data_IF_751042435196
#
_entry.id   IF_751042435196
#
_cell.length_a   1.000
_cell.length_b   1.000
_cell.length_c   1.000
_cell.angle_alpha   90.00
_cell.angle_beta   90.00
_cell.angle_gamma   90.00
#
_symmetry.space_group_name_H-M   'P 1'
#
loop_
_entity.id
_entity.type
_entity.pdbx_description
1 polymer ?
#
# COMPACT_ATOMS: atom_id res chain seq x y z
N UNK A 1 16.13 24.71 -33.58
CA UNK A 1 16.50 24.52 -32.13
C UNK A 1 15.37 25.76 -31.25
N UNK A 2 15.51 24.27 -30.73
CA UNK A 2 15.22 24.86 -29.16
C UNK A 2 14.19 23.36 -28.93
N UNK A 3 14.65 22.08 -28.02
CA UNK A 3 14.79 21.35 -27.63
C UNK A 3 14.28 21.46 -26.22
N UNK A 4 13.58 22.33 -25.75
CA UNK A 4 13.45 22.33 -24.53
C UNK A 4 12.81 20.69 -23.72
N UNK A 5 14.03 20.17 -23.17
CA UNK A 5 13.95 18.71 -22.56
C UNK A 5 13.59 19.54 -20.96
N UNK A 6 11.88 19.47 -20.73
CA UNK A 6 11.35 18.94 -19.64
C UNK A 6 10.82 17.72 -19.55
N UNK A 7 11.87 16.86 -18.88
CA UNK A 7 11.90 15.76 -18.33
C UNK A 7 11.33 15.73 -17.11
N UNK A 8 9.72 16.02 -17.41
CA UNK A 8 8.67 16.27 -15.84
C UNK A 8 8.97 14.97 -15.03
N UNK A 9 9.95 15.58 -13.62
CA UNK A 9 10.01 14.76 -12.73
C UNK A 9 9.52 13.70 -12.12
N UNK A 10 8.05 13.82 -12.28
CA UNK A 10 7.41 12.42 -11.81
C UNK A 10 7.55 10.85 -12.72
N UNK A 11 8.47 11.29 -14.27
CA UNK A 11 9.31 10.00 -14.68
C UNK A 11 9.71 9.52 -14.28
N UNK A 12 10.28 10.53 -13.07
CA UNK A 12 11.54 9.48 -12.13
C UNK A 12 11.25 9.02 -11.26
N UNK A 13 10.10 8.90 -10.72
CA UNK A 13 9.30 8.61 -9.86
C UNK A 13 9.43 6.57 -9.27
N UNK A 14 9.75 5.75 -10.68
CA UNK A 14 10.43 4.41 -10.36
C UNK A 14 11.98 4.94 -10.04
N UNK A 15 12.96 5.51 -10.50
CA UNK A 15 14.13 5.58 -10.11
C UNK A 15 13.84 5.90 -8.52
N UNK A 16 13.39 6.90 -8.16
CA UNK A 16 13.40 7.33 -6.92
C UNK A 16 13.05 6.77 -5.97
N UNK A 17 11.61 5.99 -6.27
CA UNK A 17 10.88 5.24 -5.09
C UNK A 17 12.09 3.36 -4.93
N UNK A 18 12.68 2.85 -5.72
CA UNK A 18 13.76 2.47 -6.04
C UNK A 18 14.63 2.58 -4.58
N UNK A 19 15.40 3.99 -4.87
CA UNK A 19 16.37 4.48 -4.06
C UNK A 19 16.04 4.92 -2.34
N UNK A 20 14.51 4.62 -2.55
CA UNK A 20 13.74 5.03 -1.44
C UNK A 20 13.80 3.93 -0.54
N UNK A 21 13.13 2.92 -1.26
CA UNK A 21 12.90 1.56 -0.37
C UNK A 21 14.40 0.81 0.48
N UNK A 22 15.42 0.67 0.09
CA UNK A 22 16.38 0.71 1.24
C UNK A 22 16.61 1.44 2.30
N UNK A 23 16.10 2.67 2.04
CA UNK A 23 15.86 3.32 3.66
C UNK A 23 15.00 3.55 4.30
N UNK A 24 13.65 3.04 3.73
CA UNK A 24 12.44 2.87 4.67
C UNK A 24 12.51 1.26 5.20
N UNK A 25 12.92 0.64 4.50
CA UNK A 25 13.09 -1.05 4.83
C UNK A 25 13.56 -1.32 6.19
N UNK A 26 13.27 -1.82 7.35
CA UNK A 26 13.58 -2.90 8.01
C UNK A 26 14.57 -3.07 7.75
N UNK A 27 16.13 -3.09 8.26
CA UNK A 27 17.46 -3.64 8.27
C UNK A 27 17.06 -5.26 8.64
N UNK A 28 16.26 -5.58 9.42
CA UNK A 28 15.85 -7.49 10.01
C UNK A 28 15.25 -7.70 9.17
N UNK A 29 14.65 -7.20 8.28
CA UNK A 29 13.44 -7.55 6.94
C UNK A 29 14.18 -7.95 5.72
N UNK A 30 15.30 -7.04 5.38
CA UNK A 30 15.97 -7.11 4.40
C UNK A 30 16.37 -8.54 3.83
N UNK A 31 16.38 -8.95 2.78
CA UNK A 31 16.69 -10.16 2.88
C UNK A 31 15.80 -11.28 3.06
N UNK A 32 14.66 -11.13 3.62
CA UNK A 32 13.57 -11.80 4.41
C UNK A 32 12.90 -12.79 3.19
N UNK A 33 11.57 -13.45 4.16
CA UNK A 33 10.88 -14.32 3.23
C UNK A 33 10.01 -13.81 2.00
N UNK A 34 10.03 -14.38 1.22
CA UNK A 34 8.84 -13.90 0.43
C UNK A 34 7.53 -14.30 0.87
N UNK A 35 6.05 -13.86 0.42
CA UNK A 35 4.52 -14.40 0.53
C UNK A 35 4.15 -14.68 -0.27
N UNK A 36 2.96 -14.97 -0.43
CA UNK A 36 2.07 -15.25 -1.77
C UNK A 36 1.14 -14.18 -1.79
N UNK A 37 0.91 -13.17 -2.24
CA UNK A 37 0.23 -11.96 -2.90
C UNK A 37 -0.29 -12.30 -3.83
N UNK A 38 -2.12 -12.51 -3.27
CA UNK A 38 -3.16 -12.12 -4.72
C UNK A 38 -3.65 -10.77 -5.16
N UNK A 39 -2.20 -10.08 -5.87
CA UNK A 39 -2.54 -8.90 -6.21
C UNK A 39 -3.75 -8.12 -6.89
N UNK A 40 -4.30 -9.32 -7.11
CA UNK A 40 -6.23 -8.40 -7.74
C UNK A 40 -7.19 -8.60 -5.94
N UNK A 41 -7.02 -8.91 -5.19
CA UNK A 41 -7.71 -8.99 -3.80
C UNK A 41 -8.49 -7.92 -3.89
N UNK A 42 -9.60 -8.05 -3.97
CA UNK A 42 -10.91 -7.21 -3.42
C UNK A 42 -12.24 -7.86 -3.94
N UNK A 43 -13.42 -7.29 -3.46
CA UNK A 43 -14.54 -7.77 -3.19
C UNK A 43 -15.03 -8.62 -4.78
N UNK A 44 -14.79 -8.37 -5.78
CA UNK A 44 -14.82 -8.51 -6.85
C UNK A 44 -14.71 -10.33 -7.13
N UNK A 45 -13.84 -10.32 -6.45
CA UNK A 45 -12.52 -12.29 -6.22
C UNK A 45 -13.31 -12.79 -5.05
N UNK A 46 -14.09 -12.58 -4.33
CA UNK A 46 -14.90 -13.02 -3.32
C UNK A 46 -16.52 -13.56 -3.39
N UNK A 47 -16.47 -14.67 -2.84
CA UNK A 47 -18.33 -15.71 -3.15
C UNK A 47 -18.43 -15.35 -1.13
N UNK A 48 -20.09 -14.94 -2.03
CA UNK A 48 -20.48 -14.71 -0.44
C UNK A 48 -21.37 -15.86 -0.44
N UNK A 49 -22.27 -16.96 0.45
CA UNK A 49 -23.59 -16.80 0.36
C UNK A 49 -24.61 -16.36 0.83
N UNK A 50 -25.87 -16.60 1.01
CA UNK A 50 -27.34 -15.81 0.84
C UNK A 50 -27.32 -14.97 2.63
N UNK A 51 -25.84 -15.64 3.57
CA UNK A 51 -26.18 -15.16 4.95
C UNK A 51 -24.62 -13.89 5.15
N UNK A 52 -24.22 -13.85 3.83
CA UNK A 52 -22.53 -12.89 3.42
C UNK A 52 -21.62 -13.89 4.91
N UNK A 53 -21.38 -15.08 4.28
CA UNK A 53 -20.34 -15.89 5.07
C UNK A 53 -19.55 -15.92 3.43
N UNK A 54 -18.22 -15.38 4.19
CA UNK A 54 -17.25 -16.00 3.44
C UNK A 54 -17.64 -17.56 2.74
N UNK A 55 -17.66 -17.96 0.86
CA UNK A 55 -17.96 -19.34 0.95
C UNK A 55 -16.47 -19.65 0.15
N UNK A 56 -15.98 -18.57 -0.95
CA UNK A 56 -15.02 -18.87 -1.60
C UNK A 56 -14.08 -17.58 -1.93
N UNK A 57 -12.65 -17.86 -2.55
CA UNK A 57 -12.17 -16.95 -3.31
C UNK A 57 -11.28 -17.60 -4.64
N UNK A 58 -12.10 -16.77 -5.50
CA UNK A 58 -11.47 -17.04 -7.36
C UNK A 58 -10.45 -15.98 -7.52
N UNK A 59 -10.05 -16.41 -9.00
CA UNK A 59 -8.97 -15.49 -9.86
C UNK A 59 -7.77 -15.29 -9.14
N UNK A 60 -6.78 -16.17 -9.30
CA UNK A 60 -5.85 -16.42 -8.45
C UNK A 60 -4.66 -16.43 -9.49
N UNK A 61 -5.02 -15.98 -10.82
CA UNK A 61 -3.76 -15.37 -12.12
C UNK A 61 -2.80 -14.31 -12.15
N UNK A 62 -3.67 -13.37 -10.66
CA UNK A 62 -2.87 -12.07 -10.34
C UNK A 62 -1.81 -12.99 -8.72
N UNK A 63 -1.99 -14.29 -8.75
CA UNK A 63 -1.03 -14.67 -7.41
C UNK A 63 0.85 -14.39 -8.13
N UNK A 64 1.26 -14.10 -7.05
CA UNK A 64 2.85 -13.65 -7.00
C UNK A 64 3.68 -14.20 -5.80
N UNK A 65 5.05 -14.85 -6.26
CA UNK A 65 5.76 -14.64 -4.87
C UNK A 65 6.27 -13.74 -4.58
N UNK A 66 5.82 -12.33 -3.56
CA UNK A 66 6.74 -11.31 -3.26
C UNK A 66 6.80 -10.71 -2.20
N UNK A 67 7.61 -10.33 -1.60
CA UNK A 67 7.64 -9.06 -0.44
C UNK A 67 6.91 -8.80 0.30
N UNK A 68 6.83 -8.59 1.48
CA UNK A 68 6.32 -8.22 2.67
C UNK A 68 5.48 -7.00 2.18
N UNK A 69 6.24 -5.92 1.87
CA UNK A 69 5.79 -4.79 1.32
C UNK A 69 4.13 -4.90 0.43
N UNK A 70 4.38 -5.81 -0.74
CA UNK A 70 3.71 -6.56 -1.40
C UNK A 70 2.62 -7.24 -1.00
N UNK A 71 2.77 -7.74 -0.16
CA UNK A 71 1.38 -8.68 -0.22
C UNK A 71 0.39 -8.24 0.91
N UNK A 72 1.02 -7.03 1.80
CA UNK A 72 0.59 -5.95 3.00
C UNK A 72 0.13 -5.17 2.39
N UNK A 73 -1.30 -5.26 1.43
CA UNK A 73 -2.13 -4.44 0.64
C UNK A 73 -3.75 -4.78 1.12
N UNK A 74 -4.26 -3.43 1.27
CA UNK A 74 -5.67 -3.15 1.56
C UNK A 74 -6.68 -3.96 0.08
N UNK A 75 -7.53 -4.39 0.18
CA UNK A 75 -8.15 -4.80 -1.20
C UNK A 75 -8.12 -3.96 -1.89
N UNK A 76 -8.37 -4.02 -3.32
CA UNK A 76 -8.64 -2.99 -4.35
C UNK A 76 -10.37 -2.88 -4.48
N UNK A 77 -10.13 -1.77 -4.58
CA UNK A 77 -11.99 -1.36 -4.62
C UNK A 77 -12.81 -1.31 -3.23
N UNK A 78 -12.24 -1.06 -2.34
CA UNK A 78 -12.98 -0.74 -0.95
C UNK A 78 -12.99 0.16 -0.10
N UNK A 79 -12.82 1.69 -1.17
CA UNK A 79 -12.40 2.57 0.01
C UNK A 79 -11.28 2.85 0.54
N UNK A 80 -10.17 2.53 0.79
CA UNK A 80 -9.08 2.32 1.87
C UNK A 80 -7.61 2.28 0.76
N UNK A 81 -8.14 2.84 -0.75
CA UNK A 81 -6.63 3.02 -1.38
C UNK A 81 -5.80 3.97 -0.62
N UNK A 82 -4.68 3.72 -0.30
CA UNK A 82 -3.46 4.53 0.06
C UNK A 82 -3.23 5.78 -0.90
N UNK A 83 -3.55 6.51 -0.39
CA UNK A 83 -3.32 7.90 -0.87
C UNK A 83 -1.96 8.61 -0.46
N UNK A 84 -1.56 9.58 -1.30
CA UNK A 84 0.34 10.14 -1.27
C UNK A 84 0.27 10.93 0.14
N UNK A 85 0.93 10.34 0.74
CA UNK A 85 1.21 11.33 2.43
C UNK A 85 1.55 12.46 2.44
N UNK A 86 0.62 13.27 2.76
CA UNK A 86 0.81 14.56 3.49
C UNK A 86 0.27 14.86 2.41
N UNK A 87 -0.71 14.61 1.73
CA UNK A 87 -1.57 15.74 0.26
C UNK A 87 -2.71 16.26 1.55
N UNK A 88 -2.76 17.68 1.16
CA UNK A 88 -4.07 18.03 2.09
C UNK A 88 -5.07 18.64 0.76
N UNK A 89 -6.02 17.90 0.82
CA UNK A 89 -6.80 18.31 -0.38
C UNK A 89 -7.75 19.76 0.14
N UNK A 90 -7.92 20.56 -0.75
CA UNK A 90 -8.51 22.06 -0.58
C UNK A 90 -9.96 21.86 -0.64
N UNK A 91 -10.51 20.63 -0.84
CA UNK A 91 -11.67 20.57 -1.31
C UNK A 91 -12.59 20.04 -0.47
N UNK A 92 -13.15 20.24 0.56
CA UNK A 92 -13.89 19.45 1.78
C UNK A 92 -14.25 18.44 1.44
N UNK A 93 -15.01 17.61 0.72
CA UNK A 93 -15.48 16.30 0.39
C UNK A 93 -14.26 15.51 0.28
N UNK A 94 -13.34 16.30 -0.58
CA UNK A 94 -12.12 15.13 -0.81
C UNK A 94 -11.17 15.26 0.52
N UNK A 95 -11.16 15.63 1.41
CA UNK A 95 -10.69 16.00 2.84
C UNK A 95 -11.21 14.64 3.39
N UNK A 96 -12.83 15.04 3.68
CA UNK A 96 -13.26 13.75 3.94
C UNK A 96 -13.73 12.77 3.84
N UNK A 97 -13.26 12.37 2.49
CA UNK A 97 -13.13 10.88 2.11
C UNK A 97 -11.99 10.76 2.35
N UNK A 98 -10.60 11.41 2.44
CA UNK A 98 -9.63 10.80 2.68
C UNK A 98 -9.42 10.90 4.43
N UNK A 99 -9.92 11.40 5.13
CA UNK A 99 -9.84 10.92 6.31
C UNK A 99 -10.94 9.71 6.32
N UNK A 100 -12.05 9.62 5.67
CA UNK A 100 -12.69 8.30 5.99
C UNK A 100 -11.99 7.01 5.39
N UNK A 101 -11.34 7.24 4.45
CA UNK A 101 -10.35 6.02 3.85
C UNK A 101 -9.42 5.57 5.10
N UNK A 102 -8.64 6.62 5.79
CA UNK A 102 -7.72 6.48 6.80
C UNK A 102 -8.63 6.27 8.37
N UNK A 103 -9.36 6.43 8.21
CA UNK A 103 -10.49 5.48 9.37
C UNK A 103 -10.83 3.68 9.06
N UNK A 104 -11.29 3.56 7.84
CA UNK A 104 -11.34 2.50 7.29
C UNK A 104 -10.02 1.55 7.35
N UNK A 105 -9.25 2.20 6.60
CA UNK A 105 -7.39 1.37 6.82
C UNK A 105 -7.61 0.79 7.87
N UNK A 106 -7.54 1.66 9.80
CA UNK A 106 -7.19 1.74 10.71
C UNK A 106 -8.01 0.09 10.70
N UNK A 107 -9.41 0.12 10.63
CA UNK A 107 -10.43 -0.72 11.19
C UNK A 107 -9.53 -2.00 10.09
N UNK A 108 -9.67 -1.91 9.27
CA UNK A 108 -8.78 -3.25 8.31
C UNK A 108 -7.49 -3.76 9.07
N UNK A 109 -6.95 -2.64 9.41
CA UNK A 109 -5.34 -2.93 10.13
C UNK A 109 -6.11 -4.20 11.48
N UNK A 110 -7.00 -3.77 12.10
CA UNK A 110 -7.11 -4.50 13.50
C UNK A 110 -8.14 -5.30 13.17
N UNK A 111 -8.83 -5.45 12.14
CA UNK A 111 -9.76 -6.97 11.34
C UNK A 111 -8.06 -7.98 10.87
N UNK A 112 -7.24 -7.44 10.44
CA UNK A 112 -5.62 -8.32 10.09
C UNK A 112 -5.03 -9.02 11.31
N UNK A 113 -5.12 -7.71 12.62
CA UNK A 113 -4.43 -8.30 13.85
C UNK A 113 -4.75 -9.15 14.33
N UNK A 114 -6.36 -9.28 14.57
CA UNK A 114 -7.59 -10.06 15.31
C UNK A 114 -7.27 -11.23 14.32
N UNK A 115 -7.23 -11.29 12.72
CA UNK A 115 -7.30 -12.76 12.64
C UNK A 115 -5.75 -13.33 12.56
N UNK A 116 -4.54 -12.48 12.43
CA UNK A 116 -3.14 -13.45 12.54
C UNK A 116 -3.39 -13.73 13.73
N UNK A 117 -3.92 -13.01 15.34
CA UNK A 117 -4.00 -13.75 16.03
C UNK A 117 -4.60 -14.90 16.87
N UNK A 118 -5.64 -15.22 15.28
CA UNK A 118 -6.47 -16.50 15.79
C UNK A 118 -5.48 -17.50 15.16
N UNK A 119 -4.70 -17.18 14.03
CA UNK A 119 -3.50 -18.12 13.38
C UNK A 119 -3.00 -19.07 14.17
N UNK A 120 -3.19 -20.27 14.01
CA UNK A 120 -1.42 -20.85 14.25
C UNK A 120 -2.19 -21.29 15.53
N UNK A 121 -3.07 -20.98 16.64
CA UNK A 121 -3.58 -21.38 17.86
C UNK A 121 -2.91 -20.19 19.12
N UNK A 122 -3.35 -18.70 18.47
CA UNK A 122 -2.07 -17.50 18.77
C UNK A 122 -0.88 -17.63 18.88
N UNK A 123 -0.26 -18.53 18.09
CA UNK A 123 1.04 -18.53 17.20
C UNK A 123 1.45 -18.11 15.98
N UNK A 124 0.59 -17.16 15.31
CA UNK A 124 0.76 -16.52 14.56
C UNK A 124 1.98 -15.61 14.42
N UNK A 125 2.12 -15.33 12.65
CA UNK A 125 3.77 -14.95 12.60
C UNK A 125 3.74 -13.45 13.42
N UNK A 126 3.61 -13.05 14.28
CA UNK A 126 3.67 -11.95 15.33
C UNK A 126 3.23 -10.85 14.77
N UNK A 127 2.09 -10.66 14.08
CA UNK A 127 1.27 -9.90 13.17
C UNK A 127 1.86 -9.45 12.08
N UNK A 128 2.84 -10.25 11.41
CA UNK A 128 3.08 -9.64 10.91
C UNK A 128 2.98 -8.81 9.45
N UNK A 129 1.41 -9.03 8.74
CA UNK A 129 0.67 -8.15 7.63
C UNK A 129 0.21 -7.02 8.36
N UNK A 130 -0.50 -7.48 9.74
CA UNK A 130 -1.01 -6.25 10.06
C UNK A 130 0.22 -4.84 10.45
N UNK A 131 0.99 -5.32 10.89
CA UNK A 131 2.26 -4.32 11.02
C UNK A 131 2.69 -3.55 10.09
N UNK A 132 2.70 -4.27 8.64
CA UNK A 132 2.80 -4.30 7.37
C UNK A 132 2.10 -3.47 6.68
N UNK A 133 0.80 -3.38 6.97
CA UNK A 133 0.24 -2.59 5.72
C UNK A 133 0.33 -1.02 5.71
N UNK A 134 0.41 -0.60 6.72
CA UNK A 134 1.06 1.34 6.73
C UNK A 134 2.29 1.19 7.06
N UNK A 135 3.47 0.43 6.85
CA UNK A 135 4.73 0.64 7.10
C UNK A 135 5.27 1.27 6.15
N UNK A 136 5.85 2.16 6.20
CA UNK A 136 6.96 3.41 4.96
C UNK A 136 7.10 2.61 3.87
N UNK A 137 7.84 1.15 3.66
CA UNK A 137 7.68 0.73 2.44
C UNK A 137 7.19 -0.01 2.05
N UNK A 138 5.77 -0.61 2.66
CA UNK A 138 4.40 -0.72 2.03
C UNK A 138 3.75 0.66 1.23
N UNK A 139 4.16 1.86 2.13
CA UNK A 139 3.85 3.19 1.71
C UNK A 139 4.47 3.48 0.21
N UNK A 140 5.90 3.52 0.31
CA UNK A 140 6.32 3.83 -1.03
C UNK A 140 6.53 2.90 -2.31
N UNK A 141 6.03 1.18 -1.79
CA UNK A 141 5.64 0.33 -2.66
C UNK A 141 4.31 1.05 -3.46
N UNK A 142 3.22 1.39 -2.52
CA UNK A 142 1.89 1.88 -2.81
C UNK A 142 2.02 2.87 -4.11
N UNK A 143 3.69 3.91 -3.75
CA UNK A 143 3.55 5.21 -4.91
C UNK A 143 4.02 4.25 -6.95
N UNK A 144 4.99 3.43 -6.33
CA UNK A 144 5.71 2.61 -7.29
C UNK A 144 4.04 2.49 -8.28
N UNK A 145 3.43 1.51 -7.44
CA UNK A 145 1.92 0.98 -8.13
C UNK A 145 1.16 2.12 -8.68
N UNK A 146 0.81 3.10 -8.03
CA UNK A 146 0.01 3.84 -8.58
C UNK A 146 0.86 4.99 -9.84
N UNK A 147 2.08 4.77 -9.85
CA UNK A 147 2.70 5.15 -10.98
C UNK A 147 2.33 4.28 -12.34
N UNK A 148 1.78 3.17 -12.66
CA UNK A 148 1.68 2.29 -13.53
C UNK A 148 0.41 2.74 -13.96
N UNK A 149 -0.60 3.90 -13.36
CA UNK A 149 -1.78 4.02 -13.70
C UNK A 149 -1.30 5.34 -15.12
N UNK A 150 -0.19 5.68 -15.27
CA UNK A 150 0.41 6.67 -16.39
C UNK A 150 -0.12 8.09 -16.10
N UNK A 151 -1.26 8.47 -14.86
CA UNK A 151 -2.25 9.48 -14.27
C UNK A 151 -1.09 10.53 -13.69
N UNK A 152 -0.87 11.84 -14.58
CA UNK A 152 -0.18 13.22 -14.33
C UNK A 152 -0.31 13.44 -13.17
N UNK A 153 -1.42 13.75 -12.58
CA UNK A 153 -2.01 14.59 -11.07
C UNK A 153 -1.64 13.59 -10.13
N UNK A 154 -1.78 12.07 -9.98
CA UNK A 154 -1.01 11.02 -9.21
C UNK A 154 0.39 10.91 -9.22
N UNK A 155 1.23 11.29 -10.16
CA UNK A 155 2.24 11.17 -10.03
C UNK A 155 2.73 11.95 -9.65
N UNK A 156 2.38 13.28 -9.93
CA UNK A 156 2.97 14.96 -9.37
C UNK A 156 2.72 14.72 -7.47
N UNK A 157 1.57 14.23 -7.27
CA UNK A 157 0.88 13.76 -5.81
C UNK A 157 2.46 13.11 -5.01
N UNK A 158 2.52 11.85 -5.09
CA UNK A 158 3.14 11.10 -5.30
C UNK A 158 4.86 11.50 -5.40
N UNK A 159 5.34 12.71 -6.32
CA UNK A 159 6.86 13.14 -5.95
C UNK A 159 6.79 14.34 -4.75
N UNK A 160 5.96 14.94 -4.60
CA UNK A 160 5.65 15.94 -3.70
C UNK A 160 5.38 15.10 -2.15
N UNK A 161 4.78 13.99 -1.94
CA UNK A 161 4.89 13.53 -0.81
C UNK A 161 5.92 12.53 -0.50
N UNK A 162 6.98 12.20 -1.22
CA UNK A 162 8.64 11.71 -1.44
C UNK A 162 9.20 13.29 0.08
N UNK A 163 8.95 14.27 -0.34
CA UNK A 163 10.02 15.15 0.69
C UNK A 163 9.76 15.03 2.43
N UNK A 164 8.57 14.61 2.44
CA UNK A 164 8.03 14.45 4.04
C UNK A 164 8.90 12.84 4.33
N UNK A 165 8.28 11.68 3.48
CA UNK A 165 8.97 10.36 4.33
C UNK A 165 10.30 10.37 4.71
N UNK A 166 11.35 10.97 3.58
CA UNK A 166 12.73 11.36 3.54
C UNK A 166 13.03 11.83 4.57
N UNK A 167 12.32 13.14 5.09
CA UNK A 167 12.56 13.90 6.73
C UNK A 167 11.87 13.07 7.89
N UNK A 168 10.93 12.09 7.59
CA UNK A 168 10.36 11.40 8.74
C UNK A 168 11.87 10.21 9.31
N UNK A 169 12.62 10.83 9.92
CA UNK A 169 13.36 9.96 10.94
C UNK A 169 13.01 9.31 11.99
N UNK A 170 13.25 7.84 12.08
CA UNK A 170 12.49 7.28 13.75
C UNK A 170 12.96 7.74 14.76
N UNK A 171 12.17 8.37 15.95
CA UNK A 171 12.82 8.61 17.22
C UNK A 171 13.74 7.93 17.58
N UNK A 172 15.31 8.61 17.97
CA UNK A 172 16.44 8.25 18.37
C UNK A 172 16.20 7.31 19.68
#
# INVERSE_FOLDING_TARGET
MCLRSNIRNSFLNPIIFKNLMPLCEDPSRRNGSFYLANRDFGPRNILIDDDFNVVGVIDFDGIISAPIEVAAQFPRFSAMDMKPPGIRYTNEHWAEQTEQMACNQQVYKAMVLDAESRLDGGKGRDHLLANALLANPTVVYHGIEAYSTHQESVNDAWMKARQRLANARPPS
#
